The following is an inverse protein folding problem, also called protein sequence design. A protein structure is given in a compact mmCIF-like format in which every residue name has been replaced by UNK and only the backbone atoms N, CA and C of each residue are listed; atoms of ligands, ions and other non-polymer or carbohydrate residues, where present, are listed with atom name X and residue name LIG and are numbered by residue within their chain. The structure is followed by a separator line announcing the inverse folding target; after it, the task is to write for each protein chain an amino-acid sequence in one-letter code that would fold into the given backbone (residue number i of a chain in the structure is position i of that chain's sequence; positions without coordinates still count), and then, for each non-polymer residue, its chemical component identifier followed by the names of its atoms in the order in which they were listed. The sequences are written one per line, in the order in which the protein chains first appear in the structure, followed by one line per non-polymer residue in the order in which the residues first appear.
data_IF_872309651422
#
_entry.id   IF_872309651422
#
_cell.length_a   1.000
_cell.length_b   1.000
_cell.length_c   1.000
_cell.angle_alpha   90.00
_cell.angle_beta   90.00
_cell.angle_gamma   90.00
#
_symmetry.space_group_name_H-M   'P 1'
#
loop_
_entity.id
_entity.type
_entity.pdbx_description
1 polymer ?
#
# COMPACT_ATOMS: atom_id res chain seq x y z
N UNK A 1 -4.17 13.65 -18.68
CA UNK A 1 -3.57 12.90 -17.64
C UNK A 1 -3.34 11.74 -17.05
N UNK A 2 -4.90 11.80 -16.84
CA UNK A 2 -5.55 10.33 -16.06
C UNK A 2 -5.27 8.56 -17.00
N UNK A 3 -5.29 8.79 -18.47
CA UNK A 3 -5.10 7.66 -18.99
C UNK A 3 -3.28 7.71 -19.25
N UNK A 4 -2.47 8.76 -19.09
CA UNK A 4 -1.37 8.27 -19.10
C UNK A 4 -0.34 7.65 -17.76
N UNK A 5 -0.91 8.47 -16.59
CA UNK A 5 -1.20 7.73 -15.15
C UNK A 5 -1.01 6.25 -15.47
N UNK A 6 -2.31 6.05 -16.07
CA UNK A 6 -3.38 4.69 -16.07
C UNK A 6 -2.01 3.34 -16.87
N UNK A 7 -2.18 4.41 -18.39
CA UNK A 7 -1.10 3.83 -18.93
C UNK A 7 0.30 3.60 -18.21
N UNK A 8 0.83 4.26 -17.97
CA UNK A 8 2.37 4.09 -16.86
C UNK A 8 2.18 3.17 -15.75
N UNK A 9 1.18 2.97 -14.99
CA UNK A 9 0.70 1.80 -13.81
C UNK A 9 0.77 0.04 -15.12
N UNK A 10 0.20 0.22 -15.75
CA UNK A 10 0.27 -0.90 -16.54
C UNK A 10 0.93 -1.39 -17.43
N UNK A 11 2.38 -0.77 -17.83
CA UNK A 11 3.43 -0.80 -18.49
C UNK A 11 4.64 -0.50 -16.92
N UNK A 12 4.31 -0.59 -15.76
CA UNK A 12 5.10 -0.57 -14.77
C UNK A 12 6.19 0.37 -15.40
N UNK A 13 6.07 1.73 -15.54
CA UNK A 13 7.00 2.74 -16.00
C UNK A 13 6.68 3.57 -14.99
N UNK A 14 7.72 2.93 -14.06
CA UNK A 14 8.21 3.66 -12.12
C UNK A 14 8.90 5.58 -12.25
N UNK A 15 9.89 5.23 -13.30
CA UNK A 15 10.54 6.59 -13.46
C UNK A 15 9.40 7.86 -14.40
N UNK A 16 8.77 7.45 -15.32
CA UNK A 16 7.63 8.24 -16.15
C UNK A 16 7.11 8.50 -15.24
N UNK A 17 6.39 8.05 -14.01
CA UNK A 17 5.27 8.04 -12.76
C UNK A 17 6.59 8.92 -12.54
N UNK A 18 7.42 9.00 -11.61
CA UNK A 18 8.27 9.69 -10.53
C UNK A 18 8.14 10.80 -11.07
N UNK A 19 8.51 11.36 -12.51
CA UNK A 19 8.36 12.76 -13.49
C UNK A 19 7.18 13.58 -12.87
N UNK A 20 6.39 12.39 -13.68
CA UNK A 20 4.43 13.10 -12.98
C UNK A 20 4.79 13.54 -11.39
N UNK A 21 5.18 12.66 -10.43
CA UNK A 21 4.90 13.04 -9.22
C UNK A 21 6.06 13.91 -9.05
N UNK A 22 7.07 13.92 -8.96
CA UNK A 22 7.90 15.46 -8.91
C UNK A 22 7.32 16.63 -9.58
N UNK A 23 6.35 16.98 -10.44
CA UNK A 23 5.89 17.85 -10.81
C UNK A 23 4.49 17.93 -9.82
N UNK A 24 3.48 16.88 -9.92
CA UNK A 24 2.33 17.24 -9.01
C UNK A 24 1.90 15.87 -8.29
N UNK A 25 2.62 15.64 -6.98
CA UNK A 25 2.07 14.13 -6.36
C UNK A 25 0.78 13.95 -5.92
N UNK A 26 -0.12 15.31 -5.82
CA UNK A 26 -1.49 14.94 -5.55
C UNK A 26 -2.21 14.50 -6.76
N UNK A 27 -1.82 14.69 -8.18
CA UNK A 27 -2.56 14.29 -9.35
C UNK A 27 -1.75 12.66 -9.22
N UNK A 28 -0.74 12.51 -8.95
CA UNK A 28 -0.53 11.21 -9.13
C UNK A 28 -0.91 10.25 -7.92
N UNK A 29 -1.32 10.46 -6.72
CA UNK A 29 -1.97 9.96 -5.92
C UNK A 29 -3.06 9.69 -6.07
N UNK A 30 -4.11 10.65 -6.61
CA UNK A 30 -5.93 10.94 -6.86
C UNK A 30 -5.43 9.42 -8.17
N UNK A 31 -5.13 9.40 -9.05
CA UNK A 31 -5.23 8.81 -9.95
C UNK A 31 -4.68 6.92 -9.77
N UNK A 32 -3.09 7.16 -8.89
CA UNK A 32 -3.08 5.86 -8.18
C UNK A 32 -4.21 5.24 -7.20
N UNK A 33 -4.82 6.01 -6.34
CA UNK A 33 -6.10 5.81 -5.14
C UNK A 33 -7.32 5.17 -6.20
N UNK A 34 -7.43 5.87 -7.09
CA UNK A 34 -8.71 5.88 -7.86
C UNK A 34 -8.22 3.87 -8.51
N UNK A 35 -7.24 3.40 -9.35
CA UNK A 35 -6.87 2.41 -10.02
C UNK A 35 -6.54 1.08 -8.57
N UNK A 36 -6.63 1.70 -7.36
CA UNK A 36 -6.47 0.87 -6.14
C UNK A 36 -7.76 0.06 -5.79
N UNK A 37 -8.71 0.70 -6.36
CA UNK A 37 -10.49 -0.01 -6.33
C UNK A 37 -10.87 -0.98 -7.21
N UNK A 38 -9.60 -1.24 -8.09
CA UNK A 38 -10.20 -2.31 -8.96
C UNK A 38 -10.20 -3.60 -8.37
N UNK A 39 -10.93 -4.36 -8.42
CA UNK A 39 -11.54 -5.79 -7.89
C UNK A 39 -10.46 -6.48 -9.03
N UNK A 40 -9.44 -6.39 -10.05
CA UNK A 40 -8.32 -6.82 -10.52
C UNK A 40 -7.17 -7.14 -9.61
N UNK A 41 -6.87 -8.23 -9.27
CA UNK A 41 -5.84 -8.21 -8.38
C UNK A 41 -4.40 -8.12 -9.63
N UNK A 42 -3.97 -7.92 -10.40
CA UNK A 42 -3.13 -7.44 -11.00
C UNK A 42 -3.14 -5.82 -11.16
N UNK A 43 -4.01 -5.41 -10.85
CA UNK A 43 -3.90 -3.66 -11.37
C UNK A 43 -3.76 -3.20 -9.81
N UNK A 44 -4.25 -4.04 -8.57
CA UNK A 44 -3.72 -3.66 -7.30
C UNK A 44 -2.17 -3.90 -7.03
N UNK A 45 -1.51 -4.76 -7.21
CA UNK A 45 -0.32 -4.94 -6.96
C UNK A 45 0.31 -3.89 -7.97
N UNK A 46 0.20 -3.85 -9.19
CA UNK A 46 1.11 -2.70 -9.62
C UNK A 46 1.00 -1.49 -9.06
N UNK A 47 -0.31 -1.10 -8.70
CA UNK A 47 -0.69 -0.01 -7.88
C UNK A 47 0.23 0.34 -6.74
N UNK A 48 -0.07 -0.79 -6.04
CA UNK A 48 1.12 -0.98 -4.69
C UNK A 48 2.46 -0.92 -4.94
N UNK A 49 3.10 -1.66 -6.01
CA UNK A 49 4.31 -1.16 -6.28
C UNK A 49 4.56 -0.13 -6.87
N UNK A 50 3.95 1.00 -7.62
CA UNK A 50 4.07 2.15 -7.86
C UNK A 50 4.40 3.06 -6.63
N UNK A 51 3.41 3.01 -5.76
CA UNK A 51 3.27 3.48 -4.34
C UNK A 51 5.01 3.40 -3.71
N UNK A 52 5.40 2.14 -3.38
CA UNK A 52 6.29 1.26 -2.49
C UNK A 52 7.51 2.63 -3.76
N UNK A 53 7.53 2.08 -4.61
CA UNK A 53 8.73 2.72 -5.36
C UNK A 53 8.80 4.15 -5.54
N UNK A 54 7.74 4.94 -5.27
CA UNK A 54 7.58 6.49 -5.65
C UNK A 54 7.99 6.87 -3.44
N UNK A 55 7.42 5.69 -2.32
CA UNK A 55 7.92 5.83 -0.94
C UNK A 55 9.54 5.95 -1.12
N UNK A 56 10.23 5.26 -1.69
CA UNK A 56 11.44 4.68 -1.77
C UNK A 56 12.30 5.81 -2.49
N UNK A 57 11.94 6.40 -3.60
CA UNK A 57 12.53 7.88 -4.15
C UNK A 57 12.33 9.14 -3.26
N UNK A 58 11.02 9.37 -2.15
CA UNK A 58 10.85 10.42 -2.40
C UNK A 58 9.67 10.39 -0.81
N UNK A 59 10.40 9.20 0.18
CA UNK A 59 10.01 8.79 1.13
C UNK A 59 10.52 10.04 2.49
N UNK A 60 11.74 9.86 2.00
CA UNK A 60 12.68 11.12 2.99
C UNK A 60 12.41 12.21 3.19
N UNK A 61 12.16 12.99 1.44
CA UNK A 61 12.15 14.54 1.11
C UNK A 61 10.57 14.52 1.39
N UNK A 62 9.38 13.54 1.33
CA UNK A 62 7.96 13.84 1.15
C UNK A 62 7.08 12.94 3.08
N UNK A 63 8.17 12.54 3.96
CA UNK A 63 7.18 12.06 4.72
C UNK A 63 5.84 12.21 4.99
N UNK A 64 5.31 13.14 5.13
CA UNK A 64 4.00 13.78 5.44
C UNK A 64 3.31 13.63 4.28
N UNK A 65 3.57 13.55 3.03
CA UNK A 65 2.84 12.82 1.54
C UNK A 65 2.39 11.57 1.82
N UNK A 66 3.22 10.30 2.15
CA UNK A 66 2.96 9.34 2.24
C UNK A 66 2.26 8.58 3.51
N UNK A 67 2.63 9.60 4.88
CA UNK A 67 1.83 9.82 5.50
C UNK A 67 0.15 9.43 5.80
N UNK A 68 -0.15 10.72 5.02
CA UNK A 68 -1.35 10.88 4.86
C UNK A 68 -2.08 10.24 3.49
N UNK A 69 -0.96 9.65 2.70
CA UNK A 69 -1.54 8.47 1.94
C UNK A 69 -1.75 7.13 2.74
N UNK A 70 -1.22 6.74 3.42
CA UNK A 70 -1.07 5.55 4.51
C UNK A 70 -2.58 5.69 5.05
N UNK A 71 -2.40 6.72 5.64
CA UNK A 71 -4.13 7.21 6.39
C UNK A 71 -5.28 7.32 5.87
N UNK A 72 -5.10 7.77 4.47
CA UNK A 72 -6.34 7.67 3.58
C UNK A 72 -6.86 6.28 3.31
N UNK A 73 -5.57 5.00 3.14
CA UNK A 73 -6.16 3.92 2.90
C UNK A 73 -6.52 3.14 4.10
N UNK A 74 -5.85 3.58 4.84
CA UNK A 74 -6.43 2.78 6.36
C UNK A 74 -8.04 3.38 6.99
N UNK A 75 -8.38 4.54 6.59
CA UNK A 75 -9.74 4.96 6.71
C UNK A 75 -10.44 4.29 5.04
N UNK A 76 -9.99 4.17 4.10
CA UNK A 76 -10.68 3.46 3.16
C UNK A 76 -11.16 2.26 3.46
N UNK A 77 -10.43 1.27 4.45
CA UNK A 77 -10.49 -0.29 4.85
C UNK A 77 -11.61 -0.09 5.57
N UNK A 78 -12.15 0.92 6.38
CA UNK A 78 -12.72 1.07 7.54
C UNK A 78 -14.69 1.27 6.99
N UNK A 79 -14.65 2.00 5.05
CA UNK A 79 -15.40 2.79 5.16
C UNK A 79 -17.02 1.53 4.77
N UNK A 80 -17.57 1.88 5.08
CA UNK A 80 -18.82 0.97 5.47
C UNK A 80 -19.95 0.99 4.03
N UNK A 81 -19.17 2.18 3.33
CA UNK A 81 -20.09 2.10 2.57
C UNK A 81 -20.21 1.08 0.68
N UNK A 82 -19.11 0.08 1.02
CA UNK A 82 -19.11 -0.83 0.45
C UNK A 82 -17.95 -0.75 -0.44
N UNK A 83 -17.27 0.13 -0.68
CA UNK A 83 -16.35 1.00 -1.48
C UNK A 83 -15.18 0.73 -1.14
N UNK A 84 -15.13 -0.39 -0.85
CA UNK A 84 -13.67 -1.00 -0.03
C UNK A 84 -12.56 -0.55 -0.73
N UNK A 85 -11.47 -0.36 0.00
CA UNK A 85 -10.03 -0.31 -0.94
C UNK A 85 -9.66 -1.64 -0.84
N UNK A 86 -9.42 -2.52 -1.93
CA UNK A 86 -8.98 -3.77 -1.97
C UNK A 86 -7.77 -3.81 -1.81
N UNK A 87 -7.58 -3.22 -1.99
CA UNK A 87 -5.56 -3.03 -2.41
C UNK A 87 -4.60 -1.97 -1.24
N UNK A 88 -5.62 -1.78 -0.47
CA UNK A 88 -4.50 -0.86 0.85
C UNK A 88 -3.84 -1.68 1.86
N UNK A 89 -4.07 -2.85 2.36
CA UNK A 89 -3.07 -3.89 2.57
C UNK A 89 -1.61 -3.72 1.88
N UNK A 90 -1.32 -4.32 1.08
CA UNK A 90 -0.57 -4.20 0.16
C UNK A 90 0.42 -2.90 -0.23
N UNK A 91 -0.96 -1.49 -0.65
CA UNK A 91 -0.16 -0.52 -0.69
C UNK A 91 0.79 -0.08 0.53
N UNK A 92 -0.02 -0.07 1.74
CA UNK A 92 0.89 0.53 2.75
C UNK A 92 1.45 -0.20 2.62
N UNK A 93 1.77 -1.77 2.82
CA UNK A 93 3.35 -2.65 3.03
C UNK A 93 4.05 -2.21 1.93
N UNK A 94 4.02 -1.99 0.92
CA UNK A 94 4.68 -2.04 -0.08
C UNK A 94 5.63 -0.16 0.40
N UNK A 95 4.95 0.67 0.84
CA UNK A 95 5.02 2.36 1.29
C UNK A 95 5.72 1.62 2.39
N UNK A 96 5.57 1.39 3.76
CA UNK A 96 6.69 0.64 4.61
C UNK A 96 7.94 0.02 4.56
N UNK A 97 7.20 -0.62 3.74
CA UNK A 97 8.78 -1.69 3.19
C UNK A 97 10.21 -1.28 2.20
N UNK A 98 9.50 0.35 1.74
CA UNK A 98 9.95 0.67 0.96
C UNK A 98 11.14 1.86 1.99
N UNK A 99 10.98 2.02 3.09
CA UNK A 99 10.70 3.04 4.25
C UNK A 99 10.60 2.72 5.30
N UNK A 100 11.31 1.56 6.12
CA UNK A 100 10.84 0.82 6.92
C UNK A 100 10.80 1.51 8.41
N UNK A 101 11.65 2.63 8.62
CA UNK A 101 12.32 3.23 9.61
C UNK A 101 11.25 4.52 9.72
N UNK A 102 10.70 4.84 8.77
CA UNK A 102 9.71 6.56 8.39
C UNK A 102 8.34 5.93 8.93
N UNK A 103 8.07 4.93 8.33
CA UNK A 103 6.77 4.40 8.32
C UNK A 103 6.03 3.27 9.50
N UNK A 104 7.18 2.50 10.12
CA UNK A 104 6.89 1.15 10.60
C UNK A 104 5.76 1.62 11.40
N UNK A 105 5.65 2.20 12.18
CA UNK A 105 4.32 2.29 12.73
C UNK A 105 3.26 2.23 12.27
N UNK A 106 2.98 2.29 11.10
CA UNK A 106 2.06 2.04 9.88
C UNK A 106 1.56 0.30 9.73
N UNK A 107 2.76 -0.51 9.84
CA UNK A 107 2.23 -1.72 9.97
C UNK A 107 1.73 -2.43 10.57
N UNK A 108 1.63 -2.29 11.87
CA UNK A 108 0.97 -2.81 12.64
C UNK A 108 -0.32 -2.26 12.87
N UNK A 109 -0.81 -1.17 12.33
CA UNK A 109 -1.86 -0.35 12.63
C UNK A 109 -2.63 -1.22 11.19
N UNK A 110 -1.97 -0.89 9.96
CA UNK A 110 -2.67 -1.68 8.57
C UNK A 110 -3.11 -3.04 9.10
N UNK A 111 -2.13 -4.22 9.71
CA UNK A 111 -2.80 -5.43 10.47
C UNK A 111 -3.81 -5.43 10.98
N UNK A 112 -4.03 -4.82 11.87
CA UNK A 112 -5.17 -4.54 13.01
C UNK A 112 -6.32 -4.56 11.89
N UNK A 113 -6.29 -3.53 11.44
CA UNK A 113 -7.68 -3.03 10.54
C UNK A 113 -8.31 -3.66 9.98
N UNK A 114 -7.01 -4.93 8.58
CA UNK A 114 -7.09 -5.33 7.82
C UNK A 114 -7.94 -7.01 8.71
N UNK A 115 -7.47 -7.48 9.91
CA UNK A 115 -7.80 -8.43 10.74
C UNK A 115 -9.15 -8.39 10.75
N UNK A 116 -10.01 -7.02 10.90
CA UNK A 116 -11.32 -6.99 11.61
C UNK A 116 -11.93 -7.18 10.04
N UNK A 117 -11.42 -7.43 9.21
CA UNK A 117 -12.59 -7.83 7.82
C UNK A 117 -11.99 -8.79 7.08
N UNK A 118 -12.29 -10.15 7.07
CA UNK A 118 -11.52 -11.30 6.49
C UNK A 118 -11.83 -10.89 4.96
N UNK A 119 -12.68 -9.86 4.04
CA UNK A 119 -12.28 -9.62 2.84
C UNK A 119 -11.08 -9.24 2.15
N UNK A 120 -10.29 -8.11 3.17
CA UNK A 120 -8.81 -8.66 2.90
C UNK A 120 -7.78 -9.38 3.09
N UNK A 121 -8.05 -10.60 4.18
CA UNK A 121 -7.12 -12.26 4.08
C UNK A 121 -6.23 -12.27 2.88
N UNK A 122 -6.95 -12.22 2.15
CA UNK A 122 -5.51 -12.64 0.23
C UNK A 122 -4.67 -11.57 0.40
N UNK A 123 -4.74 -10.23 0.32
CA UNK A 123 -4.17 -9.35 0.18
C UNK A 123 -3.31 -8.79 1.58
N UNK A 124 -3.61 -8.91 2.62
CA UNK A 124 -2.86 -8.99 3.79
C UNK A 124 -1.73 -10.67 4.10
N UNK A 125 -2.35 -11.10 3.33
CA UNK A 125 -1.51 -12.81 3.46
C UNK A 125 0.17 -12.25 2.24
N UNK A 126 -0.34 -11.31 1.22
CA UNK A 126 0.83 -10.97 0.75
C UNK A 126 1.88 -10.04 1.31
N UNK A 127 0.75 -8.48 1.91
CA UNK A 127 1.29 -7.63 2.37
C UNK A 127 2.07 -7.89 3.99
N UNK A 128 2.10 -8.78 4.65
CA UNK A 128 2.27 -9.51 5.34
C UNK A 128 3.89 -10.15 5.42
N UNK A 129 3.97 -10.95 3.68
CA UNK A 129 5.07 -11.81 2.98
C UNK A 129 6.09 -10.80 2.82
N UNK A 130 5.37 -9.05 2.03
CA UNK A 130 6.40 -7.99 1.91
C UNK A 130 7.20 -7.35 3.42
N UNK A 131 6.21 -7.13 4.61
CA UNK A 131 6.57 -6.70 5.80
C UNK A 131 7.82 -7.89 6.27
N UNK A 132 7.19 -8.69 6.20
CA UNK A 132 7.96 -10.03 7.08
C UNK A 132 9.58 -10.32 6.50
N UNK A 133 9.93 -10.00 4.49
CA UNK A 133 10.55 -10.30 4.01
C UNK A 133 11.68 -8.28 4.33
N UNK A 134 10.99 -7.72 4.73
CA UNK A 134 11.94 -6.38 4.83
C UNK A 134 12.56 -6.48 6.55
N UNK A 135 11.71 -6.43 7.41
CA UNK A 135 12.12 -6.56 8.33
C UNK A 135 10.87 -7.45 9.54
N UNK A 136 11.54 -8.59 9.91
CA UNK A 136 10.37 -9.54 10.54
C UNK A 136 9.85 -8.77 11.71
N UNK A 137 10.09 -7.44 12.70
CA UNK A 137 9.86 -7.14 13.35
C UNK A 137 8.55 -5.97 13.29
N UNK A 138 8.63 -5.99 11.85
CA UNK A 138 7.24 -5.41 11.20
C UNK A 138 5.94 -6.00 11.64
N UNK A 139 5.55 -6.97 11.53
CA UNK A 139 5.06 -8.12 11.82
C UNK A 139 4.91 -8.63 13.14
N UNK A 140 5.75 -8.22 13.86
CA UNK A 140 6.10 -8.98 15.37
C UNK A 140 4.45 -8.95 16.45
N UNK A 141 4.22 -7.98 16.26
CA UNK A 141 3.10 -6.98 17.39
C UNK A 141 1.52 -8.58 17.04
N UNK A 142 1.61 -8.30 16.00
CA UNK A 142 0.78 -9.38 15.28
C UNK A 142 0.89 -10.74 14.84
N UNK A 143 2.02 -11.45 15.21
CA UNK A 143 2.71 -12.43 14.93
C UNK A 143 1.63 -13.83 15.24
N UNK A 144 1.10 -13.83 16.29
CA UNK A 144 0.63 -15.06 17.10
C UNK A 144 -0.83 -14.96 15.89
N UNK A 145 -1.45 -13.98 15.82
CA UNK A 145 -2.44 -14.14 15.32
C UNK A 145 -2.50 -14.47 13.99
N UNK A 146 -1.33 -13.75 13.37
CA UNK A 146 -1.01 -14.38 11.56
C UNK A 146 -0.49 -15.33 11.84
N UNK A 147 -0.22 -16.17 12.55
CA UNK A 147 0.27 -17.81 12.82
C UNK A 147 -0.84 -18.63 12.65
N UNK A 148 -1.97 -18.09 13.32
CA UNK A 148 -3.14 -18.50 13.75
C UNK A 148 -4.15 -18.94 12.10
N UNK A 149 -4.00 -17.81 11.78
CA UNK A 149 -4.43 -17.60 10.52
C UNK A 149 -3.71 -18.47 9.05
N UNK A 150 -3.00 -19.15 9.51
CA UNK A 150 -1.82 -19.49 8.14
C UNK A 150 -1.42 -18.59 7.32
N UNK A 151 -0.78 -17.66 7.18
CA UNK A 151 -0.60 -16.41 6.79
C UNK A 151 1.09 -16.31 6.96
N UNK A 152 1.47 -16.94 7.59
CA UNK A 152 3.13 -16.99 8.18
C UNK A 152 3.12 -18.12 8.43
N UNK A 153 4.40 -18.77 8.87
CA UNK A 153 5.07 -20.14 9.50
C UNK A 153 5.86 -19.93 10.33
#
# INVERSE_FOLDING_TARGET
MKEKILGMIQKEDYYGLLEHFDDNPGLVRKYLTMASFAREEKTGEQVAKCFGFLARERGASHPEFFRETIRRHIWAMNDESGNMDWSAPEIIAEIVAAQPILFEEFASIMIEAALKEPVFYPRLKKAVKVLAGTDPKLIEYQRSRLQELGMIS
#
